data_IF_213448840316
#
_entry.id   IF_213448840316
#
_cell.length_a   1.000
_cell.length_b   1.000
_cell.length_c   1.000
_cell.angle_alpha   90.00
_cell.angle_beta   90.00
_cell.angle_gamma   90.00
#
_symmetry.space_group_name_H-M   'P 1'
#
loop_
_entity.id
_entity.type
_entity.pdbx_description
1 polymer ?
#
# COMPACT_ATOMS: atom_id res chain seq x y z
N UNK A 1 -8.07 8.25 -24.31
CA UNK A 1 -6.41 8.62 -22.86
C UNK A 1 -6.58 7.42 -21.79
N UNK A 2 -5.39 6.38 -22.33
CA UNK A 2 -5.38 5.45 -20.90
C UNK A 2 -4.91 5.97 -19.91
N UNK A 3 -5.58 5.54 -19.15
CA UNK A 3 -5.32 6.09 -17.41
C UNK A 3 -4.48 5.21 -17.12
N UNK A 4 -2.80 5.42 -17.12
CA UNK A 4 -2.53 5.14 -16.02
C UNK A 4 -2.53 4.69 -15.12
N UNK A 5 -2.69 3.78 -14.59
CA UNK A 5 -2.96 3.72 -13.20
C UNK A 5 -1.33 4.11 -12.16
N UNK A 6 -1.62 5.35 -12.27
CA UNK A 6 -0.05 5.81 -11.58
C UNK A 6 -0.40 5.68 -10.07
N UNK A 7 0.69 5.16 -9.74
CA UNK A 7 0.99 5.50 -7.73
C UNK A 7 0.77 7.02 -7.47
N UNK A 8 -0.07 7.73 -8.04
CA UNK A 8 0.08 9.30 -7.67
C UNK A 8 -0.44 9.27 -6.06
N UNK A 9 0.09 9.21 -5.36
CA UNK A 9 -0.55 9.23 -3.88
C UNK A 9 0.47 10.41 -3.72
N UNK A 10 -0.39 11.42 -3.46
CA UNK A 10 0.26 13.08 -2.90
C UNK A 10 0.27 13.10 -1.68
N UNK A 11 1.86 13.34 -1.19
CA UNK A 11 2.56 13.55 0.05
C UNK A 11 2.68 15.10 0.49
N UNK A 12 1.61 16.02 0.46
CA UNK A 12 2.21 17.28 0.21
C UNK A 12 3.73 17.66 -0.34
N UNK A 13 4.10 18.93 0.06
CA UNK A 13 5.15 19.42 -0.77
C UNK A 13 6.64 18.62 -0.51
N UNK A 14 6.97 18.03 0.40
CA UNK A 14 8.18 17.02 0.94
C UNK A 14 8.82 16.30 0.58
N UNK A 15 8.27 15.80 -0.89
CA UNK A 15 8.41 14.59 -1.65
C UNK A 15 8.78 13.05 -1.21
N UNK A 16 8.66 12.99 0.02
CA UNK A 16 8.65 11.90 0.98
C UNK A 16 7.37 11.35 0.86
N UNK A 17 7.30 10.21 0.81
CA UNK A 17 6.04 9.43 0.57
C UNK A 17 5.75 9.05 1.96
N UNK A 18 4.34 9.94 2.38
CA UNK A 18 3.92 9.98 3.64
C UNK A 18 3.32 8.18 3.79
N UNK A 19 3.18 7.64 5.80
CA UNK A 19 2.76 6.30 5.65
C UNK A 19 1.93 6.19 5.02
N UNK A 20 0.39 6.88 4.41
CA UNK A 20 -0.89 6.54 3.83
C UNK A 20 -0.23 5.92 2.31
N UNK A 21 0.94 6.76 2.05
CA UNK A 21 1.03 6.04 0.39
C UNK A 21 2.26 5.17 0.54
N UNK A 22 3.18 4.34 1.77
CA UNK A 22 3.27 3.30 1.49
C UNK A 22 2.22 2.14 1.85
N UNK A 23 1.74 2.23 2.69
CA UNK A 23 0.44 1.56 2.91
C UNK A 23 -0.07 1.26 2.02
N UNK A 24 -1.09 2.18 1.09
CA UNK A 24 -1.77 2.11 -0.21
C UNK A 24 -1.15 1.51 -1.50
N UNK A 25 0.27 1.21 -1.77
CA UNK A 25 0.94 0.60 -2.08
C UNK A 25 1.36 -0.59 -1.99
N UNK A 26 1.62 -1.10 -0.36
CA UNK A 26 1.62 -2.37 -0.24
C UNK A 26 0.23 -2.92 -0.44
N UNK A 27 -0.44 -2.71 -0.20
CA UNK A 27 -2.19 -2.86 0.20
C UNK A 27 -2.74 -3.01 -1.46
N UNK A 28 -2.28 -2.92 -2.69
CA UNK A 28 -2.29 -2.80 -3.84
C UNK A 28 -1.24 -3.83 -4.61
N UNK A 29 -0.39 -3.66 -4.34
CA UNK A 29 0.63 -5.28 -4.18
C UNK A 29 -0.15 -6.36 -3.46
N UNK A 30 -0.34 -6.57 -2.33
CA UNK A 30 -1.33 -7.40 -2.47
C UNK A 30 -2.15 -8.23 -2.49
N UNK A 31 -2.97 -7.57 -3.25
CA UNK A 31 -4.17 -7.50 -3.92
C UNK A 31 -3.98 -8.21 -5.06
N UNK A 32 -2.71 -7.67 -5.89
CA UNK A 32 -1.90 -7.76 -7.02
C UNK A 32 -1.07 -9.33 -7.13
N UNK A 33 -0.61 -9.44 -5.61
CA UNK A 33 0.00 -10.89 -5.54
C UNK A 33 -0.21 -11.31 -4.32
N UNK A 34 -1.66 -11.98 -4.24
CA UNK A 34 -1.79 -12.34 -3.01
C UNK A 34 -1.07 -13.28 -2.07
N UNK A 35 -0.36 -14.40 -2.93
CA UNK A 35 0.46 -14.91 -2.12
C UNK A 35 2.11 -15.28 -2.24
N UNK A 36 2.36 -14.28 -3.49
CA UNK A 36 3.80 -14.02 -3.83
C UNK A 36 4.41 -12.72 -3.46
N UNK A 37 3.71 -11.82 -2.58
CA UNK A 37 4.01 -10.47 -2.22
C UNK A 37 5.39 -10.91 -1.25
N UNK A 38 6.51 -10.22 -1.44
CA UNK A 38 7.80 -10.43 -0.44
C UNK A 38 8.32 -8.99 -0.62
N UNK A 39 9.67 -8.89 0.37
CA UNK A 39 9.98 -7.46 0.80
C UNK A 39 10.57 -6.94 -0.46
N UNK A 40 11.42 -8.02 -1.15
CA UNK A 40 12.36 -7.48 -2.49
C UNK A 40 11.21 -7.08 -3.18
N UNK A 41 10.09 -6.90 -3.52
CA UNK A 41 8.94 -6.67 -4.52
C UNK A 41 8.18 -5.13 -3.67
N UNK A 42 8.50 -4.95 -2.32
CA UNK A 42 8.19 -3.89 -1.99
C UNK A 42 9.25 -2.73 -2.02
N UNK A 43 10.22 -3.32 -1.44
CA UNK A 43 11.52 -2.54 -1.57
C UNK A 43 11.91 -1.62 -2.96
N UNK A 44 11.38 -2.47 -4.66
CA UNK A 44 11.38 -1.85 -5.65
C UNK A 44 10.52 -1.35 -5.92
N UNK A 45 9.52 -1.01 -5.63
CA UNK A 45 8.56 -0.25 -5.64
C UNK A 45 8.16 0.96 -4.60
N UNK A 46 9.41 0.79 -3.32
CA UNK A 46 9.27 1.84 -2.30
C UNK A 46 10.28 2.01 -1.71
N UNK A 47 11.10 3.06 -2.60
CA UNK A 47 12.45 3.61 -2.13
C UNK A 47 12.64 3.85 -0.99
N UNK A 48 13.79 3.54 -0.72
CA UNK A 48 14.04 4.26 1.13
C UNK A 48 13.28 3.57 2.01
N UNK A 49 12.42 2.57 1.53
CA UNK A 49 11.76 1.38 2.66
C UNK A 49 12.79 0.64 3.26
N UNK A 50 12.63 0.38 4.62
CA UNK A 50 14.03 -0.54 5.28
C UNK A 50 13.30 -1.62 4.97
N UNK A 51 14.67 -3.02 5.12
CA UNK A 51 14.00 -4.57 4.94
C UNK A 51 12.94 -4.88 6.31
N UNK A 52 13.24 -4.14 7.49
CA UNK A 52 12.24 -4.72 8.68
C UNK A 52 10.65 -3.43 8.33
N UNK A 53 10.67 -2.65 7.59
CA UNK A 53 9.58 -1.96 7.80
C UNK A 53 8.69 -2.78 6.48
N UNK A 54 9.45 -2.94 5.34
CA UNK A 54 8.84 -3.63 4.11
C UNK A 54 8.28 -5.42 4.77
N UNK A 55 9.16 -5.84 5.61
CA UNK A 55 8.93 -7.21 6.20
C UNK A 55 7.44 -7.00 6.94
N UNK A 56 6.82 -5.88 7.79
CA UNK A 56 6.36 -5.62 8.54
C UNK A 56 4.95 -5.47 7.37
N UNK A 57 5.00 -5.05 6.33
CA UNK A 57 3.99 -4.79 5.48
C UNK A 57 3.46 -5.82 5.03
N UNK A 58 4.56 -6.97 4.54
CA UNK A 58 4.18 -8.01 4.18
C UNK A 58 3.29 -8.66 4.71
N UNK A 59 3.26 -8.57 6.58
CA UNK A 59 3.03 -9.68 7.25
C UNK A 59 1.35 -9.05 7.36
N UNK A 60 1.42 -7.40 7.61
CA UNK A 60 -0.21 -7.19 8.32
C UNK A 60 -1.00 -7.01 7.13
N UNK A 61 -0.24 -6.93 6.12
CA UNK A 61 -0.74 -7.14 4.49
C UNK A 61 -1.96 -8.63 4.32
N UNK A 62 -1.44 -9.69 5.21
CA UNK A 62 -1.83 -11.20 4.84
C UNK A 62 -3.58 -10.46 5.56
N UNK A 63 -3.70 -10.33 6.25
CA UNK A 63 -4.49 -10.11 7.39
C UNK A 63 -5.69 -9.17 5.91
N UNK A 64 -5.46 -8.57 5.55
CA UNK A 64 -6.30 -7.88 4.44
C UNK A 64 -7.23 -8.36 3.06
N UNK A 65 -6.51 -9.65 3.21
CA UNK A 65 -6.86 -10.47 2.29
C UNK A 65 -8.12 -11.78 2.77
N UNK A 66 -8.35 -11.78 4.42
CA UNK A 66 -9.04 -12.79 4.78
C UNK A 66 -11.08 -11.83 5.25
N UNK A 67 -10.11 -10.86 5.48
CA UNK A 67 -11.37 -10.02 5.96
C UNK A 67 -11.78 -8.70 4.74
N UNK A 68 -12.45 -9.15 3.80
CA UNK A 68 -13.11 -7.91 2.89
C UNK A 68 -13.73 -6.99 3.26
N UNK A 69 -13.59 -6.55 4.95
CA UNK A 69 -13.87 -5.80 5.01
C UNK A 69 -12.76 -4.57 5.08
N UNK A 70 -13.24 -3.84 3.86
CA UNK A 70 -13.00 -2.05 3.80
C UNK A 70 -13.06 -1.14 4.80
N UNK A 71 -12.21 -1.16 5.39
CA UNK A 71 -12.58 0.46 6.70
C UNK A 71 -12.87 1.57 5.63
N UNK A 72 -14.55 1.81 5.30
CA UNK A 72 -14.43 2.74 4.31
C UNK A 72 -15.50 3.08 5.93
N UNK A 73 -14.44 4.29 6.12
CA UNK A 73 -15.08 5.65 6.93
C UNK A 73 -15.66 6.40 5.72
N UNK A 74 -17.30 5.92 5.14
CA UNK A 74 -17.79 7.27 4.92
C UNK A 74 -18.34 7.89 5.91
N UNK A 75 -18.62 9.17 5.72
CA UNK A 75 -19.15 10.20 6.44
C UNK A 75 -20.74 10.27 6.23
N UNK A 76 -21.20 9.32 7.58
CA UNK A 76 -22.61 9.23 7.52
C UNK A 76 -23.17 10.78 7.44
N UNK A 77 -23.39 11.10 6.07
CA UNK A 77 -24.34 12.33 6.41
C UNK A 77 -25.95 12.29 7.31
N UNK A 78 -25.90 12.91 8.18
CA UNK A 78 -26.58 13.02 9.36
C UNK A 78 -27.01 14.88 9.15
#
# INVERSE_FOLDING_TARGET
MAVRKSLDCYCGPDDGRCPVCVVAIATRLRHDHPETLSVSMLKRRIPGITGREAMFLVEMSRGLLRDGSYVTHSPAHG
#
